data_IF_056336865279
#
_entry.id   IF_056336865279
#
_cell.length_a   1.000
_cell.length_b   1.000
_cell.length_c   1.000
_cell.angle_alpha   90.00
_cell.angle_beta   90.00
_cell.angle_gamma   90.00
#
_symmetry.space_group_name_H-M   'P 1'
#
loop_
_entity.id
_entity.type
_entity.pdbx_description
1 polymer ?
#
# COMPACT_ATOMS: atom_id res chain seq x y z
N UNK A 1 -22.93 -24.84 0.41
CA UNK A 1 -21.91 -23.87 0.67
C UNK A 1 -21.14 -25.00 1.47
N UNK A 2 -22.03 -25.24 2.85
CA UNK A 2 -20.76 -25.96 3.97
C UNK A 2 -20.41 -27.34 2.76
N UNK A 3 -20.71 -27.99 2.20
CA UNK A 3 -20.44 -29.10 1.50
C UNK A 3 -19.28 -28.86 0.38
N UNK A 4 -18.57 -27.14 0.27
CA UNK A 4 -17.62 -27.11 -0.64
C UNK A 4 -16.72 -26.32 0.02
N UNK A 5 -15.75 -27.16 0.25
CA UNK A 5 -14.41 -26.53 1.68
C UNK A 5 -13.82 -25.05 0.60
N UNK A 6 -13.62 -24.70 -0.89
CA UNK A 6 -13.25 -24.57 -1.59
C UNK A 6 -13.89 -23.09 -1.61
N UNK A 7 -15.04 -22.90 -0.99
CA UNK A 7 -15.54 -21.80 -1.15
C UNK A 7 -15.52 -20.46 -0.09
N UNK A 8 -15.22 -19.53 0.18
CA UNK A 8 -14.88 -18.69 0.82
C UNK A 8 -15.94 -17.63 0.90
N UNK A 9 -17.13 -17.16 2.04
CA UNK A 9 -18.07 -16.05 1.92
C UNK A 9 -17.81 -14.67 2.23
N UNK A 10 -18.36 -14.16 2.24
CA UNK A 10 -17.98 -11.79 2.84
C UNK A 10 -18.70 -12.11 3.15
N UNK A 11 -18.24 -11.81 4.96
CA UNK A 11 -19.41 -10.63 5.49
C UNK A 11 -18.78 -9.43 6.13
N UNK A 12 -19.53 -8.53 6.86
CA UNK A 12 -19.32 -6.98 7.13
C UNK A 12 -18.94 -6.79 8.70
N UNK A 13 -18.30 -6.24 9.38
CA UNK A 13 -18.23 -5.91 10.53
C UNK A 13 -19.36 -4.91 11.03
N UNK A 14 -19.80 -4.34 12.09
CA UNK A 14 -20.57 -3.81 12.38
C UNK A 14 -19.58 -2.06 12.59
N UNK A 15 -20.15 -1.18 12.63
CA UNK A 15 -19.30 0.28 12.35
C UNK A 15 -19.94 1.50 12.54
N UNK A 16 -20.02 1.96 13.61
CA UNK A 16 -20.49 3.30 13.57
C UNK A 16 -22.02 3.25 13.83
N UNK A 17 -23.02 3.80 12.73
CA UNK A 17 -24.14 3.39 12.71
C UNK A 17 -24.71 2.40 11.46
N UNK A 18 -23.36 1.53 11.09
CA UNK A 18 -24.05 0.48 10.30
C UNK A 18 -23.54 -0.80 11.28
N UNK A 19 -24.82 -1.51 10.72
CA UNK A 19 -25.26 -2.89 11.51
C UNK A 19 -24.46 -4.03 11.26
N UNK A 20 -23.41 -3.98 10.00
CA UNK A 20 -22.92 -5.12 10.07
C UNK A 20 -23.62 -6.18 9.02
N UNK A 21 -23.44 -7.56 8.05
CA UNK A 21 -23.69 -8.17 7.84
C UNK A 21 -23.06 -9.56 7.91
N UNK A 22 -24.09 -10.50 8.28
CA UNK A 22 -24.18 -11.65 8.37
C UNK A 22 -23.05 -12.58 7.67
N UNK A 23 -22.75 -13.65 7.91
CA UNK A 23 -21.70 -14.38 6.82
C UNK A 23 -23.23 -15.32 7.03
N UNK A 24 -23.07 -16.33 5.35
CA UNK A 24 -24.31 -17.44 5.36
C UNK A 24 -23.83 -18.62 6.37
N UNK A 25 -25.35 -19.09 6.56
CA UNK A 25 -25.60 -19.95 7.59
C UNK A 25 -24.87 -20.92 7.50
N UNK A 26 -24.12 -21.30 8.83
CA UNK A 26 -23.13 -23.09 9.05
C UNK A 26 -22.24 -23.22 8.20
N UNK A 27 -21.53 -21.93 7.66
CA UNK A 27 -19.72 -22.01 7.58
C UNK A 27 -19.03 -21.75 8.77
N UNK A 28 -17.77 -22.39 8.12
CA UNK A 28 -16.62 -22.58 9.11
C UNK A 28 -16.06 -20.99 9.15
N UNK A 29 -15.32 -20.84 10.58
CA UNK A 29 -14.95 -19.53 10.13
C UNK A 29 -13.48 -19.68 9.34
N UNK A 30 -13.00 -20.38 8.82
CA UNK A 30 -11.93 -20.44 7.19
C UNK A 30 -12.66 -20.58 6.34
N UNK A 31 -14.34 -20.66 6.32
CA UNK A 31 -14.66 -19.92 4.80
C UNK A 31 -15.78 -19.07 5.35
N UNK A 32 -15.17 -17.52 6.15
CA UNK A 32 -15.51 -16.70 5.92
C UNK A 32 -14.36 -15.84 5.96
N UNK A 33 -14.71 -14.67 5.15
CA UNK A 33 -13.54 -13.36 5.44
C UNK A 33 -14.39 -11.82 5.39
N UNK A 34 -14.12 -11.14 6.34
CA UNK A 34 -14.58 -9.67 5.97
C UNK A 34 -14.37 -9.18 5.18
N UNK A 35 -15.33 -8.04 4.34
CA UNK A 35 -15.33 -6.97 3.24
C UNK A 35 -14.58 -5.74 3.50
N UNK A 36 -14.64 -5.18 4.74
CA UNK A 36 -14.39 -4.16 5.38
C UNK A 36 -12.88 -4.03 4.79
N UNK A 37 -13.05 -2.38 4.48
CA UNK A 37 -11.63 -1.37 4.15
C UNK A 37 -11.69 0.04 5.33
N UNK A 38 -10.63 -0.06 4.69
CA UNK A 38 -9.60 1.71 5.79
C UNK A 38 -9.69 3.14 4.71
N UNK A 39 -10.71 3.73 4.77
CA UNK A 39 -10.34 4.86 3.98
C UNK A 39 -9.53 6.05 4.58
N UNK A 40 -8.94 6.73 3.79
CA UNK A 40 -7.72 7.20 4.60
C UNK A 40 -8.86 8.95 4.87
N UNK A 41 -8.02 9.91 5.36
CA UNK A 41 -8.88 11.26 5.92
C UNK A 41 -9.49 11.61 4.58
N UNK A 42 -8.90 11.48 3.43
CA UNK A 42 -9.33 11.84 1.78
C UNK A 42 -10.39 11.00 1.11
N UNK A 43 -10.79 10.22 1.99
CA UNK A 43 -11.43 8.88 0.88
C UNK A 43 -11.32 8.10 0.15
N UNK A 44 -9.54 8.13 0.64
CA UNK A 44 -8.91 6.95 -0.68
C UNK A 44 -8.17 6.18 0.01
N UNK A 45 -8.93 5.05 -0.36
CA UNK A 45 -8.11 3.39 -0.30
C UNK A 45 -6.36 3.41 -0.84
N UNK A 46 -5.66 3.20 0.02
CA UNK A 46 -4.50 3.58 0.47
C UNK A 46 -3.94 2.07 0.85
N UNK A 47 -4.93 1.30 1.63
CA UNK A 47 -4.67 0.59 2.66
C UNK A 47 -4.94 -0.76 2.68
N UNK A 48 -4.41 -1.69 2.59
CA UNK A 48 -5.01 -2.98 2.29
C UNK A 48 -5.12 -3.53 4.06
N UNK A 49 -6.10 -3.56 4.75
CA UNK A 49 -6.91 -4.50 5.80
C UNK A 49 -6.51 -5.82 5.95
N UNK A 50 -5.69 -6.43 6.46
CA UNK A 50 -5.03 -7.74 6.64
C UNK A 50 -6.69 -8.66 7.62
N UNK A 51 -6.37 -8.41 9.23
CA UNK A 51 -6.79 -8.75 10.16
C UNK A 51 -7.40 -7.80 11.25
N UNK A 52 -8.27 -7.78 11.55
CA UNK A 52 -9.12 -7.20 12.68
C UNK A 52 -9.64 -7.45 14.10
N UNK A 53 -9.49 -7.72 15.40
CA UNK A 53 -10.35 -7.61 15.80
C UNK A 53 -11.78 -7.89 16.21
N UNK A 54 -12.50 -8.41 15.90
CA UNK A 54 -13.93 -8.18 15.16
C UNK A 54 -14.80 -6.98 16.60
N UNK A 55 -15.74 -6.42 16.73
CA UNK A 55 -16.61 -5.63 17.59
C UNK A 55 -17.16 -6.86 18.15
N UNK A 56 -17.30 -6.78 19.72
CA UNK A 56 -18.23 -7.89 20.33
C UNK A 56 -19.57 -7.91 19.83
N UNK A 57 -20.04 -7.00 19.40
CA UNK A 57 -21.78 -7.49 19.42
C UNK A 57 -21.49 -7.50 17.27
N UNK A 58 -20.84 -7.62 16.86
CA UNK A 58 -20.80 -7.84 15.35
C UNK A 58 -21.78 -8.92 14.66
N UNK A 59 -22.38 -9.02 13.90
CA UNK A 59 -23.02 -10.21 13.21
C UNK A 59 -22.06 -11.09 12.28
N UNK A 60 -20.71 -10.02 12.42
CA UNK A 60 -19.54 -10.73 11.81
C UNK A 60 -18.47 -10.88 12.40
N UNK A 61 -17.97 -12.44 12.55
CA UNK A 61 -16.63 -13.06 13.49
C UNK A 61 -15.35 -13.13 13.23
N UNK A 62 -15.20 -12.97 11.40
CA UNK A 62 -14.06 -13.29 10.94
C UNK A 62 -12.88 -12.02 11.15
N UNK A 63 -11.63 -12.83 11.70
CA UNK A 63 -10.54 -12.03 11.88
C UNK A 63 -9.69 -11.74 10.89
N UNK A 64 -9.58 -12.09 9.68
CA UNK A 64 -9.18 -12.07 8.57
C UNK A 64 -10.18 -11.55 7.43
N UNK A 65 -9.57 -10.45 6.80
CA UNK A 65 -10.63 -9.77 5.46
C UNK A 65 -10.74 -10.99 4.27
N UNK A 66 -11.65 -10.68 3.59
CA UNK A 66 -11.80 -11.71 2.54
C UNK A 66 -10.93 -11.57 1.63
N UNK A 67 -9.86 -10.74 0.97
CA UNK A 67 -8.85 -11.03 0.35
C UNK A 67 -7.76 -11.55 0.87
N UNK A 68 -7.45 -11.33 2.36
CA UNK A 68 -6.51 -12.53 3.07
C UNK A 68 -6.52 -13.66 3.28
N UNK A 69 -8.03 -14.32 3.28
CA UNK A 69 -8.52 -15.00 3.39
C UNK A 69 -8.09 -16.16 2.26
N UNK A 70 -8.63 -15.92 1.01
CA UNK A 70 -8.43 -16.08 -0.31
C UNK A 70 -7.35 -16.57 -0.29
N UNK A 71 -6.45 -15.40 -0.05
CA UNK A 71 -4.85 -15.75 0.02
C UNK A 71 -4.27 -16.66 0.06
N UNK A 72 -4.37 -16.91 1.55
CA UNK A 72 -3.98 -17.65 2.53
C UNK A 72 -4.36 -19.09 1.92
N UNK A 73 -5.59 -19.02 1.71
CA UNK A 73 -6.12 -20.63 1.42
C UNK A 73 -5.85 -21.00 0.11
N UNK A 74 -5.35 -20.39 -0.58
CA UNK A 74 -4.53 -20.76 -2.04
C UNK A 74 -3.49 -20.75 -2.27
N UNK A 75 -2.61 -20.10 -0.73
CA UNK A 75 -1.05 -20.29 -0.63
C UNK A 75 -0.71 -21.33 0.15
N UNK A 76 -1.89 -21.79 1.19
CA UNK A 76 -1.64 -23.22 1.74
C UNK A 76 -1.60 -24.14 0.86
N UNK A 77 -2.72 -24.36 0.04
CA UNK A 77 -2.64 -25.74 -0.71
C UNK A 77 -1.34 -25.40 -1.74
N UNK A 78 -0.91 -24.18 -2.14
CA UNK A 78 0.40 -24.47 -2.80
C UNK A 78 1.54 -25.00 -1.89
N UNK A 79 1.56 -25.01 -0.80
CA UNK A 79 2.64 -25.52 0.13
C UNK A 79 2.92 -24.49 1.26
N UNK A 80 2.69 -23.06 0.78
CA UNK A 80 3.31 -22.23 1.77
C UNK A 80 2.42 -21.96 3.29
N UNK A 81 3.37 -21.26 4.36
CA UNK A 81 2.90 -21.64 5.82
C UNK A 81 2.80 -20.06 6.26
N UNK A 82 1.63 -19.80 6.61
CA UNK A 82 1.91 -18.63 7.58
C UNK A 82 2.47 -18.77 8.76
N UNK A 83 3.63 -17.75 9.21
CA UNK A 83 4.16 -17.37 10.81
C UNK A 83 4.17 -16.50 10.65
N UNK A 84 4.43 -16.00 12.28
CA UNK A 84 4.42 -14.36 13.25
C UNK A 84 5.25 -14.31 13.83
N UNK A 85 6.82 -14.03 13.04
CA UNK A 85 8.37 -13.96 13.88
C UNK A 85 8.32 -12.95 15.08
N UNK A 86 7.39 -11.80 14.67
CA UNK A 86 7.61 -10.95 15.94
C UNK A 86 5.76 -10.21 15.79
N UNK A 87 5.33 -9.64 16.84
CA UNK A 87 3.92 -9.11 17.12
C UNK A 87 3.01 -8.45 15.79
N UNK A 88 4.42 -7.58 14.82
CA UNK A 88 4.00 -6.88 14.00
C UNK A 88 4.81 -7.68 12.24
N UNK A 89 5.02 -8.64 12.57
CA UNK A 89 5.75 -9.25 11.19
C UNK A 89 4.96 -10.21 11.02
N UNK A 90 4.90 -10.53 9.71
CA UNK A 90 3.85 -11.44 9.14
C UNK A 90 5.29 -12.09 7.75
N UNK A 91 5.31 -13.85 7.78
CA UNK A 91 6.09 -14.23 7.19
C UNK A 91 5.10 -15.83 6.43
N UNK A 92 4.93 -15.40 5.32
CA UNK A 92 4.31 -17.03 4.22
C UNK A 92 5.59 -17.11 3.74
N UNK A 93 6.34 -18.45 3.85
CA UNK A 93 6.97 -18.68 2.71
C UNK A 93 8.49 -18.02 3.47
N UNK A 94 8.54 -17.59 2.30
CA UNK A 94 10.46 -16.18 2.19
C UNK A 94 9.86 -15.03 2.14
N UNK A 95 8.38 -15.15 1.82
CA UNK A 95 8.00 -13.51 2.77
C UNK A 95 7.95 -13.12 3.69
N UNK A 96 8.45 -12.12 4.33
CA UNK A 96 8.74 -11.73 5.32
C UNK A 96 8.17 -9.94 5.16
N UNK A 97 7.29 -9.91 6.07
CA UNK A 97 6.96 -8.09 6.01
C UNK A 97 6.74 -7.63 7.65
N UNK A 98 6.30 -6.14 7.45
CA UNK A 98 5.76 -5.57 8.78
C UNK A 98 4.47 -4.83 8.51
N UNK A 99 4.23 -5.00 9.48
CA UNK A 99 2.44 -4.42 9.18
C UNK A 99 2.88 -3.19 9.56
N UNK A 100 1.60 -1.92 8.93
CA UNK A 100 2.30 -0.53 9.22
C UNK A 100 1.86 -0.34 10.44
N UNK A 101 2.60 0.76 10.74
CA UNK A 101 2.74 1.67 11.91
C UNK A 101 1.73 2.60 12.24
N UNK A 102 1.47 2.81 13.45
CA UNK A 102 0.54 4.35 13.20
C UNK A 102 1.45 5.54 12.79
N UNK A 103 2.88 5.94 13.00
CA UNK A 103 3.17 6.72 12.49
C UNK A 103 4.59 6.22 11.53
N UNK A 104 4.50 5.59 10.56
CA UNK A 104 5.30 4.64 9.39
C UNK A 104 6.10 6.20 8.97
N UNK A 105 6.79 7.09 9.00
CA UNK A 105 7.72 7.86 8.45
C UNK A 105 6.99 9.18 8.56
N UNK A 106 6.53 9.76 7.08
CA UNK A 106 6.53 10.52 6.50
C UNK A 106 4.37 10.63 6.28
N UNK A 107 3.89 9.23 6.10
CA UNK A 107 2.91 8.64 6.34
C UNK A 107 1.74 8.61 7.39
N UNK A 108 1.80 9.64 8.15
CA UNK A 108 1.46 10.45 9.75
C UNK A 108 -0.27 10.08 9.57
N UNK A 109 -0.66 8.85 10.51
CA UNK A 109 -2.13 8.83 10.57
C UNK A 109 -2.17 9.16 12.28
N UNK A 110 -3.69 10.10 12.46
CA UNK A 110 -4.16 11.08 13.33
C UNK A 110 -4.81 9.84 14.51
N UNK A 111 -5.23 8.54 13.48
CA UNK A 111 -5.96 7.79 14.63
C UNK A 111 -5.18 6.62 14.56
N UNK A 112 -5.24 6.00 15.52
CA UNK A 112 -4.89 4.57 16.09
C UNK A 112 -5.02 3.22 14.78
N UNK A 113 -3.97 3.00 14.17
CA UNK A 113 -4.01 1.90 13.37
C UNK A 113 -5.23 0.42 14.12
N UNK A 114 -6.42 0.45 13.32
CA UNK A 114 -7.09 -0.89 14.14
C UNK A 114 -6.89 -2.02 13.28
N UNK A 115 -6.35 -2.86 13.74
CA UNK A 115 -6.05 -4.41 12.90
C UNK A 115 -4.66 -4.28 12.19
N UNK A 116 -4.13 -5.05 11.16
CA UNK A 116 -3.19 -5.66 10.72
C UNK A 116 -2.84 -5.10 9.15
N UNK A 117 -2.27 -4.10 8.53
CA UNK A 117 -2.24 -3.31 7.89
C UNK A 117 -1.15 -3.52 6.89
N UNK A 118 -1.39 -3.09 5.36
CA UNK A 118 -0.37 -2.92 4.51
C UNK A 118 -0.76 -1.72 3.61
N UNK A 119 0.12 -1.40 3.11
CA UNK A 119 -0.05 -0.45 1.54
C UNK A 119 -0.05 -1.33 0.42
N UNK A 120 -1.08 -1.18 -0.08
CA UNK A 120 -1.90 -1.27 -1.27
C UNK A 120 -1.09 -0.84 -2.82
N UNK A 121 0.02 -1.89 -3.03
CA UNK A 121 0.77 -1.40 -4.44
C UNK A 121 -0.51 -2.27 -5.55
N UNK A 122 -1.62 -1.08 -5.99
CA UNK A 122 -2.37 -1.77 -7.12
C UNK A 122 -1.65 -1.91 -8.25
N UNK A 123 -2.03 -3.05 -9.29
CA UNK A 123 -1.79 -3.38 -10.22
C UNK A 123 -2.70 -1.94 -11.57
N UNK A 124 -1.88 -1.62 -12.11
CA UNK A 124 -2.67 -0.87 -13.20
C UNK A 124 -1.69 -1.00 -14.21
N UNK A 125 -2.49 -2.17 -15.41
CA UNK A 125 -1.90 -2.17 -16.44
C UNK A 125 -2.50 -1.18 -17.73
N UNK A 126 -3.31 -1.04 -17.96
CA UNK A 126 -4.28 -0.21 -18.80
C UNK A 126 -4.93 0.67 -17.60
N UNK A 127 -5.54 -0.11 -17.54
CA UNK A 127 -6.87 0.27 -16.18
C UNK A 127 -6.99 -0.73 -15.15
N UNK A 128 -7.41 -0.20 -13.59
CA UNK A 128 -7.17 -0.84 -12.79
C UNK A 128 -8.39 -2.04 -12.88
N UNK A 129 -9.61 -1.83 -13.42
CA UNK A 129 -10.21 -2.76 -13.90
C UNK A 129 -9.58 -4.67 -14.75
N UNK A 130 -8.40 -3.95 -14.74
CA UNK A 130 -7.71 -5.54 -16.09
C UNK A 130 -7.12 -5.95 -15.10
N UNK A 131 -7.31 -6.00 -14.32
CA UNK A 131 -6.61 -6.99 -13.17
C UNK A 131 -6.94 -8.49 -13.10
N UNK A 132 -7.88 -8.70 -13.49
CA UNK A 132 -8.33 -10.19 -13.81
C UNK A 132 -9.32 -9.94 -15.39
N UNK A 133 -9.11 -11.60 -16.19
CA UNK A 133 -10.28 -11.96 -16.71
C UNK A 133 -11.79 -11.90 -16.17
N UNK A 134 -12.97 -11.23 -16.95
CA UNK A 134 -13.98 -11.65 -16.16
C UNK A 134 -15.25 -12.08 -17.29
N UNK A 135 -15.65 -13.02 -16.90
CA UNK A 135 -17.31 -13.33 -17.60
C UNK A 135 -18.18 -13.34 -16.41
N UNK A 136 -19.54 -13.26 -17.60
CA UNK A 136 -20.61 -13.23 -16.88
C UNK A 136 -21.32 -14.39 -16.02
N UNK A 137 -21.99 -14.54 -15.61
CA UNK A 137 -22.94 -15.27 -14.40
C UNK A 137 -23.52 -16.23 -15.53
N UNK A 138 -24.49 -15.01 -16.44
CA UNK A 138 -24.90 -15.82 -17.83
C UNK A 138 -24.28 -17.61 -18.78
N UNK A 139 -22.79 -16.32 -18.49
CA UNK A 139 -21.86 -17.21 -19.88
C UNK A 139 -21.39 -18.77 -18.87
N UNK A 140 -20.80 -18.36 -17.29
CA UNK A 140 -20.87 -19.61 -16.60
C UNK A 140 -22.05 -20.52 -16.71
N UNK A 141 -23.69 -20.33 -16.98
CA UNK A 141 -24.70 -21.12 -16.84
C UNK A 141 -24.82 -21.63 -18.19
N UNK A 142 -24.92 -20.92 -19.38
CA UNK A 142 -24.98 -21.40 -20.32
C UNK A 142 -23.37 -22.41 -21.26
N UNK A 143 -22.44 -22.65 -20.38
CA UNK A 143 -21.37 -23.53 -20.50
C UNK A 143 -20.56 -22.76 -21.77
N UNK A 144 -20.58 -21.22 -21.88
CA UNK A 144 -19.76 -20.68 -23.02
C UNK A 144 -18.39 -20.35 -22.45
N UNK A 145 -17.81 -20.71 -21.18
CA UNK A 145 -16.84 -20.42 -20.80
C UNK A 145 -15.63 -21.32 -20.94
N UNK A 146 -13.95 -21.27 -21.68
CA UNK A 146 -13.47 -22.48 -21.32
C UNK A 146 -12.79 -22.79 -20.33
N UNK A 147 -12.86 -23.99 -19.91
CA UNK A 147 -12.44 -24.77 -18.85
C UNK A 147 -11.14 -23.83 -18.26
N UNK A 148 -9.99 -23.64 -18.92
CA UNK A 148 -8.98 -22.89 -18.36
C UNK A 148 -9.32 -21.51 -17.94
N UNK A 149 -10.34 -20.79 -18.02
CA UNK A 149 -10.60 -19.47 -17.28
C UNK A 149 -11.16 -20.22 -15.78
N UNK A 150 -11.35 -21.39 -15.71
CA UNK A 150 -11.68 -21.34 -14.06
C UNK A 150 -10.75 -22.60 -13.50
N UNK A 151 -10.25 -23.21 -14.40
CA UNK A 151 -9.13 -24.08 -13.54
C UNK A 151 -8.28 -23.70 -12.95
N UNK A 152 -7.70 -24.08 -11.53
CA UNK A 152 -6.41 -23.82 -10.69
C UNK A 152 -6.32 -22.06 -10.63
N UNK A 153 -7.63 -21.81 -10.22
CA UNK A 153 -7.33 -20.07 -10.00
C UNK A 153 -8.98 -19.81 -8.58
N UNK A 154 -7.95 -18.61 -8.26
CA UNK A 154 -8.73 -17.98 -6.91
C UNK A 154 -10.07 -17.19 -8.12
N UNK A 155 -11.41 -17.52 -8.09
CA UNK A 155 -12.41 -16.73 -8.27
C UNK A 155 -13.26 -16.17 -7.45
N UNK A 156 -13.32 -14.36 -8.08
CA UNK A 156 -14.03 -14.10 -7.35
C UNK A 156 -15.30 -13.87 -7.93
N UNK A 157 -16.38 -13.42 -7.46
CA UNK A 157 -18.10 -13.67 -7.45
C UNK A 157 -18.71 -12.92 -7.14
N UNK A 158 -19.34 -11.71 -8.01
CA UNK A 158 -19.91 -10.52 -7.28
C UNK A 158 -20.56 -9.50 -8.40
N UNK A 159 -21.27 -8.62 -8.15
CA UNK A 159 -21.49 -7.85 -8.83
C UNK A 159 -20.84 -6.52 -9.46
N UNK A 160 -21.08 -5.96 -10.53
CA UNK A 160 -20.07 -5.38 -11.14
C UNK A 160 -20.52 -3.84 -11.64
N UNK A 161 -22.23 -4.09 -11.57
CA UNK A 161 -22.99 -3.50 -12.47
C UNK A 161 -23.25 -1.89 -12.10
N UNK A 162 -22.79 -1.04 -11.90
CA UNK A 162 -23.15 0.66 -11.08
C UNK A 162 -24.67 0.55 -10.76
N UNK A 163 -25.11 0.21 -11.79
CA UNK A 163 -26.85 0.92 -11.34
C UNK A 163 -27.43 -0.27 -10.10
N UNK A 164 -27.09 -1.11 -9.74
CA UNK A 164 -27.24 -2.59 -9.01
C UNK A 164 -26.74 -2.02 -7.45
N UNK A 165 -25.52 -1.85 -7.67
CA UNK A 165 -25.03 -1.59 -6.13
C UNK A 165 -23.91 -0.72 -6.16
N UNK A 166 -24.08 0.52 -5.21
CA UNK A 166 -23.38 1.30 -4.57
C UNK A 166 -21.86 0.64 -3.99
N UNK A 167 -21.15 0.22 -5.10
CA UNK A 167 -20.01 0.01 -4.25
C UNK A 167 -18.36 -0.26 -4.67
N UNK A 168 -18.35 1.60 -4.83
CA UNK A 168 -17.43 2.50 -5.38
C UNK A 168 -16.38 3.14 -4.68
N UNK A 169 -15.33 3.08 -4.56
CA UNK A 169 -13.90 3.18 -3.59
C UNK A 169 -13.04 4.18 -4.71
N UNK A 170 -12.71 5.24 -4.16
CA UNK A 170 -11.55 6.49 -4.80
C UNK A 170 -10.20 5.25 -4.65
N UNK A 171 -9.56 6.02 -5.54
CA UNK A 171 -8.21 5.36 -5.18
C UNK A 171 -7.14 6.42 -5.76
N UNK A 172 -5.77 5.99 -5.77
CA UNK A 172 -4.97 7.39 -5.48
C UNK A 172 -4.61 7.53 -6.71
N UNK A 173 -5.09 6.81 -8.10
CA UNK A 173 -5.14 7.70 -9.48
C UNK A 173 -6.19 7.86 -9.96
N UNK A 174 -6.93 8.91 -9.09
CA UNK A 174 -8.14 9.43 -9.27
C UNK A 174 -9.51 8.90 -9.93
N UNK A 175 -9.11 7.67 -9.81
CA UNK A 175 -10.10 6.01 -10.52
C UNK A 175 -10.84 6.09 -9.33
N UNK A 176 -11.86 5.59 -9.43
CA UNK A 176 -13.04 4.36 -9.00
C UNK A 176 -13.00 3.54 -9.22
N UNK A 177 -12.93 2.38 -8.45
CA UNK A 177 -12.66 0.67 -8.40
C UNK A 177 -13.96 0.24 -7.75
N UNK A 178 -14.47 -1.06 -8.46
CA UNK A 178 -15.76 -1.52 -7.84
C UNK A 178 -14.96 -1.99 -6.55
N UNK A 179 -15.96 -2.42 -5.35
CA UNK A 179 -15.31 -3.45 -4.55
C UNK A 179 -14.74 -4.88 -5.27
N UNK A 180 -15.18 -5.06 -6.02
CA UNK A 180 -15.13 -6.53 -6.50
C UNK A 180 -13.68 -6.53 -6.50
N UNK A 181 -13.84 -5.67 -7.77
CA UNK A 181 -11.89 -5.23 -8.00
C UNK A 181 -11.21 -5.08 -7.24
N UNK A 182 -11.52 -3.93 -6.31
CA UNK A 182 -10.27 -3.95 -4.99
C UNK A 182 -10.00 -5.13 -4.22
N UNK A 183 -10.91 -5.75 -3.95
CA UNK A 183 -10.73 -7.02 -3.03
C UNK A 183 -9.55 -7.87 -4.30
N UNK A 184 -9.83 -8.10 -5.58
CA UNK A 184 -9.46 -8.25 -6.51
C UNK A 184 -7.68 -7.94 -6.35
N UNK A 185 -7.60 -6.94 -6.34
CA UNK A 185 -6.14 -6.31 -6.07
C UNK A 185 -5.17 -6.45 -5.15
N UNK A 186 -6.03 -6.43 -3.66
CA UNK A 186 -5.96 -6.87 -2.48
C UNK A 186 -5.11 -8.33 -2.76
N UNK A 187 -6.13 -9.79 -3.11
CA UNK A 187 -5.80 -10.62 -3.82
C UNK A 187 -4.63 -11.00 -4.32
N UNK A 188 -4.63 -10.35 -5.70
CA UNK A 188 -3.37 -10.17 -6.49
C UNK A 188 -1.97 -9.92 -5.55
N UNK A 189 -2.03 -8.64 -4.84
CA UNK A 189 -0.89 -7.97 -4.44
C UNK A 189 -0.41 -9.17 -3.32
N UNK A 190 -0.88 -9.89 -2.92
CA UNK A 190 -0.47 -10.83 -1.43
C UNK A 190 -0.43 -12.35 -2.16
N UNK A 191 -0.84 -12.61 -2.94
CA UNK A 191 -0.55 -14.13 -3.88
C UNK A 191 0.68 -13.72 -4.39
N UNK A 192 1.01 -13.09 -5.35
CA UNK A 192 2.21 -11.95 -6.34
C UNK A 192 3.17 -11.79 -5.55
N UNK A 193 2.98 -11.05 -4.35
CA UNK A 193 4.12 -11.13 -3.17
C UNK A 193 4.79 -12.04 -2.71
N UNK A 194 4.08 -13.18 -2.53
CA UNK A 194 4.66 -14.34 -2.07
C UNK A 194 5.24 -15.64 -3.33
N UNK A 195 4.32 -15.60 -3.92
CA UNK A 195 5.35 -16.13 -5.55
C UNK A 195 6.32 -15.48 -6.29
N UNK A 196 5.68 -14.47 -6.68
CA UNK A 196 6.62 -14.09 -8.11
C UNK A 196 7.56 -12.92 -7.34
N UNK A 197 7.87 -12.60 -5.70
CA UNK A 197 8.40 -11.53 -4.99
C UNK A 197 7.96 -10.75 -5.48
N UNK A 198 6.73 -10.22 -5.56
CA UNK A 198 6.30 -8.77 -5.92
C UNK A 198 6.82 -8.08 -4.59
N UNK A 199 6.85 -7.02 -4.45
CA UNK A 199 7.41 -5.76 -3.35
C UNK A 199 6.38 -5.56 -2.96
N UNK A 200 6.00 -5.60 -2.03
CA UNK A 200 5.21 -5.13 -0.79
C UNK A 200 5.85 -3.33 -0.70
N UNK A 201 5.12 -2.45 -0.39
CA UNK A 201 5.40 -0.67 -0.16
C UNK A 201 5.69 -1.06 1.40
N UNK A 202 6.85 -0.20 1.78
CA UNK A 202 7.22 -0.04 3.37
C UNK A 202 7.72 1.09 3.17
N UNK A 203 7.56 1.77 3.95
CA UNK A 203 8.38 3.04 4.72
C UNK A 203 9.79 2.64 5.71
N UNK A 204 10.39 3.37 5.43
CA UNK A 204 11.59 3.73 6.48
C UNK A 204 11.31 3.49 7.82
N UNK A 205 12.41 3.38 8.81
CA UNK A 205 12.12 4.04 10.13
C UNK A 205 12.07 5.40 10.60
N UNK A 206 11.76 5.37 11.05
CA UNK A 206 12.59 7.30 11.74
C UNK A 206 13.38 7.36 11.21
N UNK A 207 14.51 6.47 12.20
CA UNK A 207 16.17 7.01 12.21
C UNK A 207 16.43 6.39 10.24
N UNK A 208 15.67 5.88 9.78
CA UNK A 208 15.96 5.80 8.28
C UNK A 208 15.57 7.35 7.50
N UNK A 209 14.66 7.79 7.83
CA UNK A 209 14.10 8.84 7.56
C UNK A 209 14.80 9.98 7.78
N UNK A 210 15.35 9.83 8.80
CA UNK A 210 16.06 11.20 9.75
C UNK A 210 17.75 11.44 8.91
N UNK A 211 18.09 9.95 8.83
CA UNK A 211 19.37 9.93 8.36
C UNK A 211 19.45 10.24 6.65
N UNK A 212 18.32 9.74 5.47
CA UNK A 212 17.89 10.47 4.09
C UNK A 212 17.90 11.29 4.07
N UNK A 213 17.01 12.27 5.08
CA UNK A 213 16.60 13.64 4.39
C UNK A 213 17.67 14.75 5.05
N UNK A 214 18.77 14.00 6.14
CA UNK A 214 19.76 14.60 6.79
C UNK A 214 20.62 14.42 5.73
N UNK A 215 20.83 13.68 5.07
CA UNK A 215 22.16 13.45 4.11
C UNK A 215 21.87 14.74 2.90
N UNK A 216 20.62 14.50 2.70
CA UNK A 216 20.69 15.87 1.50
C UNK A 216 20.33 16.62 2.14
N UNK A 217 19.95 17.66 3.13
CA UNK A 217 19.83 18.65 3.77
C UNK A 217 21.40 19.00 4.08
N UNK A 218 22.36 18.18 4.42
CA UNK A 218 23.92 18.30 4.71
C UNK A 218 24.72 18.86 2.70
N UNK A 219 24.25 17.83 2.00
CA UNK A 219 24.91 18.20 0.94
C UNK A 219 24.35 19.58 -0.08
N UNK A 220 23.51 19.27 0.33
CA UNK A 220 22.84 21.30 0.01
C UNK A 220 23.90 22.27 0.40
N UNK A 221 24.17 22.00 1.77
CA UNK A 221 24.59 22.94 2.59
C UNK A 221 26.47 23.02 1.72
N UNK A 222 27.16 21.74 1.40
CA UNK A 222 28.46 21.66 0.66
C UNK A 222 28.45 21.88 -0.46
N UNK A 223 27.59 21.80 -1.32
CA UNK A 223 27.68 22.32 -2.43
C UNK A 223 27.29 24.13 -2.51
N UNK A 224 27.48 24.73 -1.82
CA UNK A 224 26.78 26.16 -1.71
C UNK A 224 28.70 26.46 -0.96
N UNK A 225 29.00 25.65 0.30
CA UNK A 225 30.46 26.19 0.40
C UNK A 225 31.32 25.74 -0.65
N UNK A 226 31.31 24.79 -1.11
CA UNK A 226 32.52 24.33 -2.18
C UNK A 226 32.61 25.23 -3.31
N UNK A 227 31.13 25.54 -4.42
CA UNK A 227 31.31 26.11 -4.90
C UNK A 227 31.13 28.08 -4.85
N UNK A 228 32.00 28.67 -5.18
CA UNK A 228 31.61 30.36 -5.51
C UNK A 228 30.54 30.98 -6.19
N UNK A 229 30.57 30.18 -7.61
CA UNK A 229 29.78 30.49 -8.71
C UNK A 229 28.12 30.30 -8.37
N UNK A 230 27.22 31.40 -8.28
CA UNK A 230 25.52 30.40 -8.19
C UNK A 230 25.23 30.10 -9.49
N UNK A 231 26.12 29.94 -10.99
CA UNK A 231 25.63 29.12 -11.57
C UNK A 231 26.16 27.98 -11.32
N UNK A 232 27.16 27.83 -10.81
CA UNK A 232 28.09 26.28 -10.69
C UNK A 232 27.13 25.75 -9.20
N UNK A 233 26.33 26.76 -8.51
CA UNK A 233 25.25 25.77 -7.46
C UNK A 233 24.46 25.06 -8.18
N UNK A 234 23.86 26.27 -9.12
CA UNK A 234 22.42 25.86 -9.70
C UNK A 234 22.98 24.71 -10.02
N UNK A 235 23.73 24.55 -11.28
CA UNK A 235 23.89 23.30 -12.06
C UNK A 235 24.18 22.04 -11.35
N UNK A 236 24.93 22.19 -9.94
CA UNK A 236 25.12 21.02 -8.66
C UNK A 236 24.08 20.37 -7.91
N UNK A 237 22.95 21.84 -7.78
CA UNK A 237 22.26 21.57 -6.85
C UNK A 237 20.94 21.09 -8.14
N UNK A 238 21.10 21.48 -9.57
CA UNK A 238 19.64 20.58 -10.29
C UNK A 238 20.58 19.46 -10.67
N UNK A 239 21.94 19.29 -10.57
CA UNK A 239 21.88 17.49 -11.05
C UNK A 239 21.88 16.63 -9.30
N UNK A 240 21.91 16.92 -8.49
CA UNK A 240 21.30 16.80 -7.21
C UNK A 240 20.13 16.20 -6.76
N UNK A 241 19.46 16.90 -7.59
CA UNK A 241 17.78 16.66 -7.34
C UNK A 241 17.42 15.83 -8.36
N UNK A 242 18.20 15.54 -9.47
CA UNK A 242 18.16 14.51 -10.47
C UNK A 242 18.39 13.28 -9.92
N UNK A 243 19.78 12.98 -8.79
CA UNK A 243 20.14 11.78 -8.46
C UNK A 243 19.32 11.09 -7.74
N UNK A 244 18.59 12.56 -6.71
CA UNK A 244 17.31 12.09 -5.78
C UNK A 244 16.31 11.71 -5.95
N UNK A 245 15.81 12.08 -6.94
CA UNK A 245 14.56 11.77 -8.02
C UNK A 245 14.86 10.36 -8.53
N UNK A 246 16.34 10.33 -8.92
CA UNK A 246 16.12 8.59 -9.65
C UNK A 246 16.42 7.48 -8.28
N UNK A 247 17.40 8.07 -7.20
CA UNK A 247 17.13 6.72 -5.64
C UNK A 247 16.27 6.89 -5.66
N UNK A 248 15.55 7.40 -5.13
CA UNK A 248 13.78 7.68 -4.54
C UNK A 248 13.21 6.21 -5.74
N UNK A 249 13.12 6.43 -7.01
CA UNK A 249 12.97 5.60 -7.54
C UNK A 249 13.11 4.13 -8.18
N UNK A 250 14.66 4.11 -7.88
CA UNK A 250 15.14 3.33 -7.90
C UNK A 250 14.63 2.03 -6.32
N UNK A 251 14.94 2.82 -5.10
CA UNK A 251 14.75 1.82 -3.89
C UNK A 251 13.70 1.91 -3.93
N UNK A 252 12.65 2.36 -4.63
CA UNK A 252 11.20 2.10 -4.64
C UNK A 252 10.91 0.94 -5.81
N UNK A 253 11.28 0.96 -6.59
CA UNK A 253 11.57 -0.07 -7.79
C UNK A 253 11.74 -1.50 -7.36
N UNK A 254 13.09 -1.54 -6.88
CA UNK A 254 14.30 -2.73 -6.09
C UNK A 254 13.87 -3.31 -4.95
N UNK A 255 13.17 -2.36 -4.19
CA UNK A 255 12.88 -2.58 -2.47
C UNK A 255 11.36 -2.74 -1.88
N UNK A 256 10.79 -2.18 -2.71
CA UNK A 256 9.68 -1.45 -2.02
C UNK A 256 9.46 -0.64 -1.23
N UNK A 257 10.73 0.34 -0.85
CA UNK A 257 10.35 0.98 -0.04
C UNK A 257 10.62 2.31 -0.19
N UNK A 258 9.44 3.31 0.22
CA UNK A 258 8.83 4.36 0.13
C UNK A 258 9.74 5.58 0.94
N UNK A 259 10.58 6.35 0.08
CA UNK A 259 12.18 7.30 0.92
C UNK A 259 10.62 8.76 0.71
N UNK A 260 11.35 9.21 1.64
CA UNK A 260 10.68 10.96 1.68
C UNK A 260 11.37 11.74 0.75
N UNK A 261 11.21 11.69 -0.40
CA UNK A 261 11.50 12.47 -1.93
C UNK A 261 11.89 14.39 -1.53
N UNK A 262 9.90 14.69 -1.17
CA UNK A 262 10.13 16.11 -0.46
C UNK A 262 11.12 16.71 0.74
N UNK A 263 10.76 15.90 1.43
CA UNK A 263 11.10 16.56 2.74
C UNK A 263 13.00 16.61 1.97
N UNK A 264 13.45 15.41 1.33
CA UNK A 264 14.85 15.65 1.20
C UNK A 264 14.88 16.84 0.01
N UNK A 265 13.95 16.89 -0.74
CA UNK A 265 14.33 17.63 -2.00
C UNK A 265 14.44 19.02 -1.02
N UNK A 266 13.38 19.67 0.02
CA UNK A 266 13.37 20.90 0.51
C UNK A 266 14.65 21.48 1.37
N UNK A 267 14.60 20.16 1.97
CA UNK A 267 16.35 20.87 2.60
C UNK A 267 17.37 20.96 2.35
N UNK A 268 17.56 19.96 0.64
CA UNK A 268 18.66 20.49 0.21
C UNK A 268 18.76 21.67 -0.50
N UNK A 269 17.57 22.28 -0.81
CA UNK A 269 17.12 23.54 -0.98
C UNK A 269 17.43 24.78 -0.44
N UNK A 270 16.57 24.52 0.85
CA UNK A 270 16.88 25.56 1.78
C UNK A 270 18.07 25.56 2.53
N UNK A 271 18.48 24.43 3.07
CA UNK A 271 19.64 24.96 3.54
C UNK A 271 21.18 25.37 2.47
N UNK A 272 20.90 25.11 1.55
CA UNK A 272 21.86 25.29 0.40
C UNK A 272 21.35 26.79 0.31
N UNK A 273 20.11 27.34 0.36
CA UNK A 273 19.99 29.01 0.27
C UNK A 273 20.63 29.75 1.74
N UNK A 274 20.24 29.05 2.82
CA UNK A 274 20.70 29.69 4.27
C UNK A 274 21.66 30.11 4.10
N UNK A 275 23.00 28.79 3.92
CA UNK A 275 24.23 29.22 3.66
C UNK A 275 24.93 30.07 2.82
N UNK A 276 23.66 30.39 1.60
CA UNK A 276 24.39 31.18 0.49
C UNK A 276 24.44 32.87 1.12
N UNK A 277 22.96 32.59 1.24
CA UNK A 277 22.71 33.91 2.30
C UNK A 277 23.91 34.52 3.15
N UNK A 278 23.80 33.76 3.90
CA UNK A 278 25.28 34.08 5.49
C UNK A 278 26.71 34.51 4.31
N UNK A 279 27.08 33.32 3.76
CA UNK A 279 28.16 33.44 3.25
C UNK A 279 28.16 35.49 2.40
N UNK A 280 27.16 35.52 1.51
CA UNK A 280 27.14 36.78 0.97
C UNK A 280 27.15 38.10 2.03
N UNK A 281 26.45 37.91 3.43
CA UNK A 281 26.40 38.78 4.42
C UNK A 281 27.98 38.62 5.03
N UNK A 282 28.42 37.55 4.92
CA UNK A 282 29.83 38.05 5.73
C UNK A 282 30.59 38.53 5.05
N UNK A 283 30.68 38.44 3.86
CA UNK A 283 31.46 38.96 2.36
C UNK A 283 31.12 40.48 2.37
N UNK A 284 30.34 41.10 2.38
CA UNK A 284 30.07 41.96 2.42
C UNK A 284 30.02 43.18 3.65
N UNK A 285 30.81 42.57 4.98
CA UNK A 285 30.60 42.99 6.38
C UNK A 285 31.79 42.96 6.16
N UNK A 286 32.73 42.15 5.60
CA UNK A 286 34.19 42.25 5.68
C UNK A 286 35.05 43.46 4.59
N UNK A 287 33.96 43.18 3.73
CA UNK A 287 34.27 44.80 2.89
C UNK A 287 33.81 45.96 3.21
N UNK A 288 32.93 46.04 4.37
CA UNK A 288 33.01 47.38 4.76
C UNK A 288 33.69 47.64 6.15
N UNK A 289 34.57 46.65 6.41
CA UNK A 289 35.53 46.89 7.45
C UNK A 289 36.94 47.49 7.29
N UNK A 290 37.41 46.69 6.58
CA UNK A 290 38.86 46.84 5.71
C UNK A 290 38.54 47.85 4.51
#
# INVERSE_FOLDING_TARGET
LQQHPHVISPCAHSGGTYPGIHPPPGLSSQQVGFVDTVKDPDQIIRRHLLVVDPPSQSPCTAIYALSTQLALYYLEAKGYSLDFPAPESWQIGSLRFNILKAQPGFYQQSKLLRGHQILLNYRAYNSLEDIAQRVTLTQVLTNQVEPNLISDRIILIGVTDPTLAKDEFNTPYHQEIRGLLLHAQMVSQFVSAVEEQRRLWQFLTLWGDLLWVGSWSLLGGIIVWRFRSFLHQGIVAGVACICLCSSCWIILSTKGVVVPLVPSALTLVITGSIVAVKNFTMYHKQRRIG
#
